data_IF_620726633351
#
_entry.id   IF_620726633351
#
_cell.length_a   1.000
_cell.length_b   1.000
_cell.length_c   1.000
_cell.angle_alpha   90.00
_cell.angle_beta   90.00
_cell.angle_gamma   90.00
#
_symmetry.space_group_name_H-M   'P 1'
#
loop_
_entity.id
_entity.type
_entity.pdbx_description
1 polymer ?
#
# COMPACT_ATOMS: atom_id res chain seq x y z
N UNK A 1 -55.81 1.24 39.17
CA UNK A 1 -54.89 2.10 38.30
C UNK A 1 -53.69 2.40 38.63
N UNK A 2 -52.57 1.44 39.99
CA UNK A 2 -51.58 1.64 39.82
C UNK A 2 -50.38 1.16 39.17
N UNK A 3 -51.13 -0.47 39.06
CA UNK A 3 -50.37 -1.20 38.40
C UNK A 3 -49.96 -1.55 36.70
N UNK A 4 -51.11 -0.40 36.35
CA UNK A 4 -50.93 -0.46 34.92
C UNK A 4 -50.03 1.11 34.40
N UNK A 5 -50.19 1.75 34.98
CA UNK A 5 -48.57 3.25 35.38
C UNK A 5 -47.61 2.48 35.32
N UNK A 6 -46.96 1.61 36.59
CA UNK A 6 -46.06 0.66 36.97
C UNK A 6 -45.55 -0.08 35.58
N UNK A 7 -46.70 -0.53 35.02
CA UNK A 7 -45.76 -2.10 33.57
C UNK A 7 -45.61 -0.54 32.78
N UNK A 8 -46.53 0.77 32.35
CA UNK A 8 -45.72 1.57 31.42
C UNK A 8 -44.59 1.89 31.32
N UNK A 9 -44.35 2.88 32.77
CA UNK A 9 -42.99 3.40 32.86
C UNK A 9 -42.27 2.45 33.11
N UNK A 10 -42.52 0.84 33.22
CA UNK A 10 -41.34 -0.13 33.37
C UNK A 10 -41.26 -0.02 31.57
N UNK A 11 -41.84 0.01 30.55
CA UNK A 11 -41.91 -0.27 29.31
C UNK A 11 -41.06 0.49 28.47
N UNK A 12 -41.39 2.18 29.39
CA UNK A 12 -40.75 3.54 28.34
C UNK A 12 -39.67 3.31 28.90
N UNK A 13 -39.48 2.92 29.96
CA UNK A 13 -37.81 2.97 30.69
C UNK A 13 -36.55 2.04 29.73
N UNK A 14 -37.53 0.57 29.28
CA UNK A 14 -36.93 -0.42 28.78
C UNK A 14 -36.94 -0.13 26.87
N UNK A 15 -37.83 0.76 26.23
CA UNK A 15 -37.80 1.22 25.21
C UNK A 15 -36.90 2.53 25.28
N UNK A 16 -36.70 3.51 26.24
CA UNK A 16 -35.28 4.31 25.95
C UNK A 16 -34.03 3.72 26.25
N UNK A 17 -33.79 2.39 27.00
CA UNK A 17 -32.90 2.47 27.03
C UNK A 17 -32.49 1.36 25.69
N UNK A 18 -33.08 0.76 25.02
CA UNK A 18 -33.01 0.28 23.58
C UNK A 18 -32.60 1.45 22.17
N UNK A 19 -32.61 2.68 22.84
CA UNK A 19 -32.53 3.85 22.05
C UNK A 19 -30.98 4.27 22.67
N UNK A 20 -30.72 3.97 23.43
CA UNK A 20 -29.45 4.46 24.19
C UNK A 20 -28.47 3.49 23.81
N UNK A 21 -28.61 2.28 23.73
CA UNK A 21 -27.98 0.78 23.54
C UNK A 21 -27.05 1.61 22.10
N UNK A 22 -26.11 1.76 22.28
CA UNK A 22 -25.06 2.49 20.86
C UNK A 22 -24.88 0.83 20.59
N UNK A 23 -26.05 0.61 19.58
CA UNK A 23 -25.68 -0.27 18.49
C UNK A 23 -24.00 -0.43 17.90
N UNK A 24 -23.30 -1.25 19.06
CA UNK A 24 -21.66 -1.76 18.88
C UNK A 24 -22.28 -2.24 17.69
N UNK A 25 -22.60 -2.66 16.13
CA UNK A 25 -22.06 -2.37 15.04
C UNK A 25 -20.44 -1.92 15.32
N UNK A 26 -19.38 -2.48 15.73
CA UNK A 26 -18.14 -2.60 15.15
C UNK A 26 -18.32 -2.91 14.03
N UNK A 27 -18.70 -2.02 13.02
CA UNK A 27 -18.36 -2.03 11.73
C UNK A 27 -16.88 -1.56 11.43
N UNK A 28 -15.86 -2.52 12.45
CA UNK A 28 -14.59 -2.28 11.72
C UNK A 28 -13.91 -3.22 10.75
N UNK A 29 -14.28 -2.72 9.68
CA UNK A 29 -13.95 -3.01 8.34
C UNK A 29 -14.71 -2.77 7.06
N UNK A 30 -15.48 -1.92 6.81
CA UNK A 30 -15.70 -1.51 5.48
C UNK A 30 -15.58 0.19 5.63
N UNK A 31 -14.33 0.35 5.46
CA UNK A 31 -13.80 1.66 4.48
C UNK A 31 -13.83 1.31 3.01
N UNK A 32 -14.94 1.06 2.77
CA UNK A 32 -15.60 0.77 1.28
C UNK A 32 -14.59 1.53 0.53
N UNK A 33 -13.44 1.51 -0.28
CA UNK A 33 -12.89 1.96 -1.42
C UNK A 33 -14.09 2.24 -2.36
N UNK A 34 -14.93 3.56 -2.13
CA UNK A 34 -16.01 3.94 -2.72
C UNK A 34 -15.68 4.09 -4.62
N UNK A 35 -14.57 4.68 -5.07
CA UNK A 35 -13.74 4.25 -6.00
C UNK A 35 -12.50 4.06 -6.50
N UNK A 36 -12.36 3.22 -7.24
CA UNK A 36 -10.80 2.79 -7.62
C UNK A 36 -11.22 2.74 -9.24
N UNK A 37 -9.30 3.40 -9.42
CA UNK A 37 -9.36 3.75 -10.61
C UNK A 37 -8.46 2.83 -11.32
N UNK A 38 -8.13 2.01 -12.46
CA UNK A 38 -7.01 1.30 -13.74
C UNK A 38 -6.15 1.85 -13.82
N UNK A 39 -4.93 1.96 -13.68
CA UNK A 39 -3.67 2.57 -14.33
C UNK A 39 -3.11 1.82 -14.91
N UNK A 40 -1.93 1.85 -16.03
CA UNK A 40 -1.09 1.30 -16.53
C UNK A 40 0.51 2.13 -16.39
N UNK A 41 1.26 1.91 -15.12
CA UNK A 41 2.46 2.83 -15.21
C UNK A 41 3.37 2.51 -16.08
N UNK A 42 3.90 3.50 -17.01
CA UNK A 42 5.04 3.24 -17.80
C UNK A 42 6.52 3.71 -16.92
N UNK A 43 7.00 2.65 -16.94
CA UNK A 43 8.84 3.07 -16.47
C UNK A 43 9.57 4.07 -17.85
N UNK A 44 9.85 5.21 -17.28
CA UNK A 44 10.42 5.60 -18.62
C UNK A 44 12.24 5.26 -18.44
N UNK A 45 13.05 5.94 -19.42
CA UNK A 45 14.38 5.40 -19.83
C UNK A 45 14.93 6.47 -19.10
N UNK A 46 16.08 5.98 -18.39
CA UNK A 46 16.84 6.95 -17.70
C UNK A 46 17.85 7.68 -19.06
N UNK A 47 17.90 8.68 -19.10
CA UNK A 47 18.95 9.47 -19.94
C UNK A 47 20.08 9.70 -19.42
N UNK A 48 21.12 8.32 -19.71
CA UNK A 48 22.73 8.89 -19.43
C UNK A 48 23.22 7.52 -19.02
N UNK A 49 23.97 6.97 -19.61
CA UNK A 49 25.26 6.34 -19.18
C UNK A 49 25.46 6.12 -17.69
N UNK A 50 25.38 5.07 -17.43
CA UNK A 50 25.69 4.44 -15.71
C UNK A 50 24.91 5.32 -14.62
N UNK A 51 23.64 5.41 -14.23
CA UNK A 51 22.92 5.45 -12.69
C UNK A 51 23.67 4.22 -11.80
N UNK A 52 24.36 4.92 -11.16
CA UNK A 52 24.57 3.85 -9.89
C UNK A 52 23.49 3.27 -9.11
N UNK A 53 23.54 2.02 -9.68
CA UNK A 53 21.99 1.50 -9.27
C UNK A 53 20.89 1.70 -7.97
N UNK A 54 19.86 2.49 -8.38
CA UNK A 54 18.61 3.09 -7.81
C UNK A 54 17.60 3.76 -7.32
N UNK A 55 18.06 4.49 -8.59
CA UNK A 55 16.86 5.18 -9.38
C UNK A 55 15.87 4.95 -10.53
N UNK A 56 15.07 5.19 -10.31
CA UNK A 56 13.81 4.81 -11.24
C UNK A 56 12.81 5.87 -11.18
N UNK A 57 12.10 6.23 -12.46
CA UNK A 57 10.86 7.17 -12.66
C UNK A 57 10.12 6.21 -13.34
N UNK A 58 8.32 6.37 -13.28
CA UNK A 58 7.12 6.27 -13.56
C UNK A 58 6.35 7.04 -13.93
N UNK A 59 6.01 7.15 -14.96
CA UNK A 59 4.51 7.63 -15.57
C UNK A 59 3.21 6.84 -15.53
N UNK A 60 2.46 7.67 -14.95
CA UNK A 60 0.95 6.82 -14.77
C UNK A 60 0.33 8.18 -14.94
N UNK A 61 -1.41 7.81 -15.13
CA UNK A 61 -2.83 8.51 -15.57
C UNK A 61 -2.90 8.51 -14.36
N UNK A 62 -3.52 9.31 -13.43
CA UNK A 62 -4.11 9.20 -12.41
C UNK A 62 -5.48 10.29 -11.98
N UNK A 63 -6.51 9.76 -11.84
CA UNK A 63 -7.54 10.86 -11.85
C UNK A 63 -7.55 11.89 -12.94
N UNK A 64 -7.40 11.19 -14.20
CA UNK A 64 -7.17 11.89 -15.82
C UNK A 64 -6.36 13.02 -15.76
N UNK A 65 -4.93 12.87 -15.40
CA UNK A 65 -3.95 13.63 -15.24
C UNK A 65 -2.32 12.89 -15.06
N UNK A 66 -1.53 13.09 -16.12
CA UNK A 66 -0.45 12.64 -15.74
C UNK A 66 0.74 12.81 -14.42
N UNK A 67 0.88 12.09 -13.88
CA UNK A 67 1.54 11.70 -13.05
C UNK A 67 3.16 11.11 -13.38
N UNK A 68 4.29 11.66 -12.45
CA UNK A 68 5.64 11.55 -12.94
C UNK A 68 6.42 11.17 -11.63
N UNK A 69 6.17 10.00 -11.12
CA UNK A 69 6.65 9.66 -9.87
C UNK A 69 8.50 9.69 -10.45
N UNK A 70 9.06 10.27 -9.01
CA UNK A 70 10.71 9.78 -9.25
C UNK A 70 11.03 8.78 -8.05
N UNK A 71 11.40 7.89 -8.12
CA UNK A 71 11.49 6.96 -6.90
C UNK A 71 13.19 6.53 -7.30
N UNK A 72 13.45 6.59 -5.91
CA UNK A 72 14.72 5.73 -5.05
C UNK A 72 14.74 5.41 -4.37
N UNK A 73 15.97 4.08 -4.30
CA UNK A 73 16.05 2.86 -3.38
C UNK A 73 15.83 3.51 -1.72
N UNK A 74 14.86 2.88 -1.02
CA UNK A 74 15.58 3.23 0.31
C UNK A 74 16.36 3.18 1.19
N UNK A 75 17.19 4.16 1.40
CA UNK A 75 18.35 3.68 2.50
C UNK A 75 19.60 2.65 1.91
N UNK A 76 20.58 3.23 2.99
CA UNK A 76 22.08 3.21 2.44
C UNK A 76 23.09 1.58 2.37
N UNK A 77 21.84 0.54 3.02
CA UNK A 77 22.21 -0.86 3.01
C UNK A 77 21.95 -2.00 2.36
N UNK A 78 22.07 -2.12 1.12
CA UNK A 78 22.25 -3.00 0.94
C UNK A 78 23.40 -4.01 1.99
N UNK A 79 23.57 -4.62 2.71
CA UNK A 79 23.91 -6.13 3.08
C UNK A 79 24.16 -6.97 1.89
N UNK A 80 24.16 -6.97 0.94
CA UNK A 80 24.09 -7.96 -0.38
C UNK A 80 25.74 -8.64 0.46
N UNK A 81 24.98 -9.91 0.35
CA UNK A 81 26.27 -10.95 0.20
C UNK A 81 26.79 -11.46 1.97
N UNK A 82 26.10 -11.80 2.44
CA UNK A 82 26.49 -12.43 3.62
C UNK A 82 26.44 -14.53 3.43
N UNK A 83 27.59 -14.64 3.48
CA UNK A 83 27.87 -16.25 2.99
C UNK A 83 26.81 -17.48 4.23
N UNK A 84 26.30 -18.09 3.82
CA UNK A 84 25.28 -18.62 4.89
C UNK A 84 25.94 -20.23 4.06
N UNK A 85 26.17 -20.95 5.82
CA UNK A 85 26.82 -21.92 5.54
C UNK A 85 26.03 -23.26 6.26
N UNK A 86 25.59 -24.13 5.20
CA UNK A 86 24.77 -25.35 5.11
C UNK A 86 25.53 -26.78 4.94
N UNK A 87 24.88 -27.91 5.70
CA UNK A 87 25.41 -28.87 5.97
C UNK A 87 24.78 -30.01 5.21
N UNK A 88 25.13 -30.56 3.90
CA UNK A 88 24.59 -31.43 3.24
C UNK A 88 25.31 -32.71 3.08
N UNK A 89 24.66 -33.46 4.10
CA UNK A 89 25.50 -34.96 3.53
C UNK A 89 26.50 -34.99 4.70
N UNK A 90 26.86 -34.52 6.13
CA UNK A 90 28.27 -34.08 6.58
C UNK A 90 29.20 -33.24 5.83
N UNK A 91 28.86 -32.82 4.78
CA UNK A 91 29.83 -31.68 3.95
C UNK A 91 29.34 -30.25 4.11
N UNK A 92 30.42 -29.65 4.88
CA UNK A 92 30.64 -27.83 4.97
C UNK A 92 30.09 -27.83 3.34
N UNK A 93 28.65 -26.78 2.98
CA UNK A 93 28.62 -25.65 1.81
C UNK A 93 28.89 -24.59 2.19
N UNK A 94 29.02 -23.56 1.61
CA UNK A 94 28.74 -21.97 1.57
C UNK A 94 28.37 -21.79 0.55
N UNK A 95 27.26 -21.16 0.60
CA UNK A 95 26.62 -20.50 0.02
C UNK A 95 26.70 -18.84 -0.15
N UNK A 96 26.43 -18.41 -1.77
CA UNK A 96 26.44 -16.64 -1.41
C UNK A 96 24.90 -16.42 -2.03
N UNK A 97 23.61 -16.68 -1.05
CA UNK A 97 22.55 -16.12 -1.70
C UNK A 97 22.54 -14.63 -2.06
N UNK A 98 22.21 -14.49 -3.77
CA UNK A 98 21.99 -13.30 -4.38
C UNK A 98 20.53 -13.02 -4.17
N UNK A 99 21.08 -11.91 -2.54
CA UNK A 99 19.88 -11.54 -1.95
C UNK A 99 19.14 -10.73 -2.79
N UNK A 100 18.01 -10.69 -3.14
CA UNK A 100 16.96 -9.46 -3.80
C UNK A 100 17.41 -7.96 -3.99
N UNK A 101 17.65 -7.48 -4.75
CA UNK A 101 17.85 -6.12 -4.80
C UNK A 101 16.80 -5.32 -3.97
N UNK A 102 17.39 -4.47 -2.95
CA UNK A 102 16.31 -3.09 -2.89
C UNK A 102 15.60 -2.78 -3.96
N UNK A 103 14.03 -3.81 -3.49
CA UNK A 103 13.13 -3.24 -4.10
C UNK A 103 12.10 -2.45 -3.62
N UNK A 104 12.11 -1.86 -2.50
CA UNK A 104 11.36 -0.83 -2.07
C UNK A 104 12.18 0.77 -2.37
N UNK A 105 11.67 1.40 -2.90
CA UNK A 105 11.92 2.93 -3.52
C UNK A 105 10.68 3.94 -2.64
N UNK A 106 10.96 4.97 -2.18
CA UNK A 106 10.37 5.52 -1.29
C UNK A 106 10.64 7.33 -3.16
N UNK A 107 10.33 8.28 -2.89
CA UNK A 107 10.31 9.52 -3.34
C UNK A 107 8.88 10.47 -3.34
N UNK A 108 8.64 10.92 -4.89
CA UNK A 108 7.44 12.05 -4.98
C UNK A 108 7.08 12.06 -6.50
N UNK A 109 6.20 12.67 -6.60
CA UNK A 109 5.36 13.33 -7.99
C UNK A 109 6.01 14.56 -7.88
N UNK A 110 6.22 14.86 -9.35
CA UNK A 110 7.07 15.79 -10.38
C UNK A 110 5.74 17.42 -9.93
N UNK A 111 6.16 17.69 -9.69
CA UNK A 111 5.08 19.32 -9.72
C UNK A 111 4.02 19.14 -8.04
N UNK A 112 3.67 18.18 -7.59
CA UNK A 112 2.65 17.95 -6.44
C UNK A 112 3.77 18.55 -5.11
N UNK A 113 3.89 19.81 -4.18
CA UNK A 113 4.29 20.12 -3.06
C UNK A 113 3.78 19.20 -2.10
N UNK A 114 4.76 18.26 -1.20
CA UNK A 114 4.19 17.71 0.09
C UNK A 114 4.04 16.16 -0.65
N UNK A 115 3.77 15.69 -1.45
CA UNK A 115 3.46 14.37 -2.23
C UNK A 115 4.74 13.68 -1.55
N UNK A 116 4.03 11.86 -1.70
CA UNK A 116 4.75 11.50 -0.85
C UNK A 116 4.69 9.78 -1.54
N UNK A 117 5.32 8.92 -2.30
CA UNK A 117 5.25 7.97 -2.58
C UNK A 117 6.50 7.07 -1.74
N UNK A 118 5.95 5.76 -1.37
CA UNK A 118 6.77 4.91 -1.26
C UNK A 118 6.28 3.07 -1.84
N UNK A 119 6.89 2.62 -2.79
CA UNK A 119 6.46 0.88 -2.89
C UNK A 119 7.57 0.51 -2.91
N UNK A 120 7.03 -0.92 -3.59
CA UNK A 120 7.97 -2.25 -3.99
C UNK A 120 7.29 -2.76 -5.52
N UNK A 121 8.68 -3.03 -6.12
CA UNK A 121 8.60 -3.22 -7.42
C UNK A 121 8.96 -4.47 -7.65
N UNK A 122 9.06 -5.45 -6.77
CA UNK A 122 9.80 -6.70 -6.93
C UNK A 122 9.18 -7.44 -8.00
N UNK A 123 7.49 -7.52 -7.68
CA UNK A 123 6.80 -8.18 -8.60
C UNK A 123 5.24 -7.15 -9.21
N UNK A 124 5.69 -5.78 -9.66
CA UNK A 124 4.79 -4.72 -10.36
C UNK A 124 5.07 -3.71 -8.53
N UNK A 125 4.20 -2.49 -9.24
CA UNK A 125 4.19 -1.27 -8.42
C UNK A 125 2.92 -1.27 -7.12
N UNK A 126 3.57 -1.64 -5.71
CA UNK A 126 2.94 -2.04 -4.70
C UNK A 126 3.09 -1.33 -3.85
N UNK A 127 2.02 -0.59 -3.01
CA UNK A 127 2.57 0.61 -1.71
C UNK A 127 1.32 1.78 -2.00
N UNK A 128 2.15 3.30 -0.93
CA UNK A 128 1.39 4.10 -1.08
C UNK A 128 1.56 4.77 -2.17
N UNK A 129 0.97 5.82 -2.34
CA UNK A 129 0.91 7.44 -3.37
C UNK A 129 0.51 8.25 -2.92
N UNK A 130 0.97 9.08 -2.00
CA UNK A 130 0.61 10.52 -0.88
C UNK A 130 0.25 11.56 -2.21
N UNK A 131 -0.85 12.45 -2.48
CA UNK A 131 -0.99 13.45 -3.33
C UNK A 131 -2.22 14.48 -2.22
N UNK A 132 -1.46 15.68 -1.77
CA UNK A 132 -2.31 16.34 -1.16
C UNK A 132 -2.73 15.87 0.00
N UNK A 133 -3.89 15.79 0.22
CA UNK A 133 -4.63 14.68 1.55
C UNK A 133 -5.24 13.92 1.69
N UNK A 134 -4.85 13.01 0.29
CA UNK A 134 -5.21 11.98 -0.15
C UNK A 134 -4.37 10.86 0.03
N UNK A 135 -4.62 9.55 0.41
CA UNK A 135 -3.96 8.31 0.27
C UNK A 135 -4.17 8.02 -0.92
N UNK A 136 -3.65 7.18 -1.81
CA UNK A 136 -3.82 5.73 -2.53
C UNK A 136 -2.95 4.23 -2.30
N UNK A 137 -3.57 3.66 -2.43
CA UNK A 137 -2.96 2.11 -2.34
C UNK A 137 -2.47 2.10 -3.87
N UNK A 138 -1.75 1.29 -4.29
CA UNK A 138 -1.18 1.12 -5.51
C UNK A 138 -1.28 -0.72 -6.01
N UNK A 139 -1.58 -1.51 -6.03
CA UNK A 139 -1.91 -3.07 -6.05
C UNK A 139 -1.80 -3.37 -7.63
N UNK A 140 -0.91 -4.86 -8.27
CA UNK A 140 -0.98 -4.86 -9.21
C UNK A 140 -2.13 -5.86 -9.36
N UNK A 141 -2.44 -5.46 -11.04
CA UNK A 141 -3.84 -6.65 -11.34
C UNK A 141 -3.41 -8.17 -11.17
N UNK A 142 -4.00 -9.00 -10.44
CA UNK A 142 -3.55 -10.44 -11.06
C UNK A 142 -3.83 -10.64 -12.34
N UNK A 143 -2.87 -11.24 -12.74
CA UNK A 143 -2.27 -12.01 -14.20
C UNK A 143 -2.76 -10.73 -15.24
N UNK A 144 -2.67 -9.64 -14.92
CA UNK A 144 -2.51 -8.82 -15.84
C UNK A 144 -1.42 -8.90 -17.20
N UNK A 145 -1.90 -8.22 -18.18
CA UNK A 145 -1.05 -8.72 -19.51
C UNK A 145 -0.55 -7.02 -20.45
N UNK A 146 -0.74 -6.22 -19.39
CA UNK A 146 -0.35 -5.15 -19.74
C UNK A 146 0.15 -4.08 -18.65
N UNK A 147 0.51 -4.67 -17.51
CA UNK A 147 0.83 -4.23 -16.30
C UNK A 147 -0.09 -3.13 -15.44
N UNK A 148 -0.93 -3.39 -15.52
CA UNK A 148 -2.45 -2.44 -15.06
C UNK A 148 -2.33 -2.82 -13.63
N UNK A 149 -2.83 -2.21 -12.93
CA UNK A 149 -2.86 -1.60 -11.35
C UNK A 149 -3.96 -1.12 -10.58
N UNK A 150 -4.64 -1.17 -9.66
CA UNK A 150 -5.58 -0.91 -9.05
C UNK A 150 -5.33 0.20 -8.05
N UNK A 151 -5.32 1.34 -7.90
CA UNK A 151 -5.62 2.91 -7.06
C UNK A 151 -6.72 2.58 -6.19
#
# INVERSE_FOLDING_TARGET
MSEHLCVKLVAMLFLVLLIFLPSTFCDIGSVYYSSYETVIPKRLPVKGSEDPGGRVSYMLLMQGRQQLLHLEVKGDHSTSNFPVYSYHNGVLGQEMPLLSQDCHYEGYMEGVPGSFVSVNICSGLRGILIKEETSYSIEPVLSSKEFEHIL
#
